data_IF_617649757976
#
_entry.id   IF_617649757976
#
_cell.length_a   1.000
_cell.length_b   1.000
_cell.length_c   1.000
_cell.angle_alpha   90.00
_cell.angle_beta   90.00
_cell.angle_gamma   90.00
#
_symmetry.space_group_name_H-M   'P 1'
#
loop_
_entity.id
_entity.type
_entity.pdbx_description
1 polymer ?
#
# COMPACT_ATOMS: atom_id res chain seq x y z
N UNK A 1 -0.17 -4.33 -1.61
CA UNK A 1 0.86 -4.95 -2.11
C UNK A 1 0.78 -6.56 -2.55
N UNK A 2 0.27 -7.30 -3.67
CA UNK A 2 -0.27 -8.67 -3.41
C UNK A 2 1.31 -9.14 -3.32
N UNK A 3 1.02 -10.25 -2.91
CA UNK A 3 1.83 -11.45 -2.22
C UNK A 3 2.10 -12.58 -2.46
N UNK A 4 2.71 -13.44 -3.08
CA UNK A 4 2.43 -14.79 -3.32
C UNK A 4 2.78 -15.71 -2.05
N UNK A 5 2.14 -16.98 -1.77
CA UNK A 5 2.47 -17.84 -0.91
C UNK A 5 3.52 -18.28 -0.63
N UNK A 6 4.71 -18.39 -1.74
CA UNK A 6 5.76 -19.17 -1.64
C UNK A 6 7.06 -17.80 -1.47
N UNK A 7 6.21 -16.38 -1.50
CA UNK A 7 7.08 -15.46 -1.63
C UNK A 7 7.27 -15.06 -0.20
N UNK A 8 6.10 -15.02 0.69
CA UNK A 8 5.48 -15.16 2.35
C UNK A 8 6.10 -16.16 3.17
N UNK A 9 6.80 -17.46 2.65
CA UNK A 9 6.97 -18.06 2.78
C UNK A 9 8.61 -18.30 3.26
N UNK A 10 9.21 -17.90 1.94
CA UNK A 10 10.63 -17.75 1.97
C UNK A 10 11.19 -16.38 2.16
N UNK A 11 10.32 -15.33 2.49
CA UNK A 11 11.07 -13.78 2.36
C UNK A 11 11.35 -13.11 1.17
N UNK A 12 11.05 -11.92 1.02
CA UNK A 12 11.24 -11.27 -0.15
C UNK A 12 11.29 -9.64 -0.03
N UNK A 13 12.26 -9.26 -0.65
CA UNK A 13 12.63 -7.68 -0.50
C UNK A 13 12.54 -7.00 -2.07
N UNK A 14 11.50 -6.07 -1.57
CA UNK A 14 10.96 -5.57 -3.26
C UNK A 14 11.16 -4.28 -3.34
N UNK A 15 11.84 -3.79 -4.22
CA UNK A 15 11.80 -2.66 -4.78
C UNK A 15 10.59 -1.72 -5.31
N UNK A 16 9.96 -0.91 -4.48
CA UNK A 16 8.64 -0.04 -5.05
C UNK A 16 9.39 1.62 -5.52
N UNK A 17 8.81 1.91 -6.27
CA UNK A 17 9.02 3.53 -6.78
C UNK A 17 7.56 4.05 -7.14
N UNK A 18 7.83 5.10 -5.65
CA UNK A 18 6.90 5.91 -5.49
C UNK A 18 7.16 7.18 -5.93
N UNK A 19 6.11 7.49 -6.79
CA UNK A 19 6.16 8.81 -6.90
C UNK A 19 5.45 10.25 -6.02
N UNK A 20 6.17 11.11 -5.25
CA UNK A 20 5.68 11.99 -4.40
C UNK A 20 6.04 13.28 -4.35
N UNK A 21 5.77 14.65 -3.78
CA UNK A 21 5.69 15.81 -3.86
C UNK A 21 6.56 16.03 -2.68
N UNK A 22 7.89 17.03 -3.13
CA UNK A 22 8.50 17.31 -2.33
C UNK A 22 8.78 18.82 -2.36
N UNK A 23 8.73 19.37 -1.06
CA UNK A 23 9.11 21.01 -1.23
C UNK A 23 10.28 20.97 -2.29
N UNK A 24 9.62 22.18 -2.61
CA UNK A 24 11.09 22.85 -3.93
C UNK A 24 12.04 23.51 -3.00
N UNK A 25 13.31 22.80 -3.59
CA UNK A 25 14.63 23.25 -3.00
C UNK A 25 14.99 24.43 -3.44
N UNK A 26 14.56 25.12 -4.40
CA UNK A 26 14.57 26.17 -4.99
C UNK A 26 14.23 27.37 -3.97
N UNK A 27 12.89 27.42 -3.62
CA UNK A 27 11.64 27.99 -3.17
C UNK A 27 11.66 28.16 -1.72
N UNK A 28 12.25 26.81 -1.02
CA UNK A 28 11.85 26.26 0.00
C UNK A 28 10.38 26.14 0.19
N UNK A 29 9.24 26.26 -0.48
CA UNK A 29 8.06 25.78 -0.43
C UNK A 29 7.32 27.38 -0.74
N UNK A 30 7.95 28.35 -0.33
CA UNK A 30 7.39 30.09 -0.91
C UNK A 30 6.96 29.97 -2.15
N UNK A 31 7.06 29.32 -2.77
CA UNK A 31 6.87 29.80 -4.22
C UNK A 31 6.76 30.46 -5.34
N UNK A 32 7.80 31.53 -4.57
CA UNK A 32 8.48 32.46 -5.53
C UNK A 32 9.99 33.18 -5.34
N UNK A 33 10.27 34.54 -5.42
CA UNK A 33 10.96 35.24 -5.07
C UNK A 33 11.33 35.49 -3.47
N UNK A 34 11.69 35.61 -2.69
CA UNK A 34 11.65 36.16 -1.14
C UNK A 34 11.25 37.41 -1.09
N UNK A 35 9.92 37.86 -0.35
CA UNK A 35 9.34 38.97 -0.20
C UNK A 35 8.12 39.18 -1.31
N UNK A 36 8.32 37.84 -2.41
CA UNK A 36 6.94 38.33 -3.77
C UNK A 36 5.80 37.59 -3.30
N UNK A 37 5.93 36.94 -2.24
CA UNK A 37 4.50 35.87 -2.02
C UNK A 37 3.20 37.37 -1.51
N UNK A 38 2.43 37.83 -1.73
CA UNK A 38 1.34 38.40 -1.07
C UNK A 38 0.28 37.66 -0.96
N UNK A 39 -0.87 38.69 0.22
CA UNK A 39 -2.23 37.54 -0.15
C UNK A 39 -2.97 38.46 -1.19
N UNK A 40 -3.97 37.67 -1.41
CA UNK A 40 -4.74 37.50 -2.70
C UNK A 40 -6.04 38.75 -2.58
N UNK A 41 -5.28 39.88 -3.13
CA UNK A 41 -6.30 40.86 -3.15
C UNK A 41 -7.75 40.28 -3.88
N UNK A 42 -8.22 39.51 -4.09
CA UNK A 42 -9.33 38.47 -4.70
C UNK A 42 -10.18 37.92 -3.62
N UNK A 43 -9.66 37.70 -2.39
CA UNK A 43 -10.47 36.78 -1.01
C UNK A 43 -9.28 37.49 0.34
N UNK A 44 -8.64 38.45 0.09
CA UNK A 44 -8.02 39.36 0.86
C UNK A 44 -7.38 37.91 2.22
N UNK A 45 -6.71 37.03 1.04
CA UNK A 45 -5.77 35.84 1.98
C UNK A 45 -6.80 35.11 2.15
N UNK A 46 -7.81 35.06 2.17
CA UNK A 46 -8.86 33.49 2.71
C UNK A 46 -8.80 32.41 1.91
N UNK A 47 -8.64 32.36 0.66
CA UNK A 47 -8.61 31.25 -0.26
C UNK A 47 -10.12 30.89 -1.18
N UNK A 48 -11.07 31.50 0.27
CA UNK A 48 -12.60 31.32 -1.03
C UNK A 48 -13.29 32.62 -1.38
N UNK A 49 -14.20 32.53 -1.64
CA UNK A 49 -15.09 33.79 -1.89
C UNK A 49 -16.42 33.14 -1.74
N UNK A 50 -16.95 34.09 -0.94
CA UNK A 50 -18.39 33.64 -1.27
C UNK A 50 -19.14 34.22 -1.80
N UNK A 51 -20.31 33.79 -2.74
CA UNK A 51 -20.82 33.77 -3.78
C UNK A 51 -22.41 33.73 -3.34
N UNK A 52 -23.28 34.65 -3.59
CA UNK A 52 -24.59 34.74 -2.76
C UNK A 52 -25.47 34.58 -4.64
N UNK A 53 -25.46 33.08 -4.20
CA UNK A 53 -26.81 32.87 -5.92
C UNK A 53 -28.21 33.22 -5.35
N UNK A 54 -29.16 33.84 -6.23
CA UNK A 54 -30.83 33.68 -6.03
C UNK A 54 -31.05 32.80 -6.50
N UNK A 55 -32.14 32.31 -5.64
CA UNK A 55 -32.61 31.08 -6.23
C UNK A 55 -34.48 31.21 -5.92
N UNK A 56 -34.89 32.33 -6.77
CA UNK A 56 -36.24 32.21 -5.89
C UNK A 56 -36.16 33.41 -5.37
N UNK A 57 -36.76 33.22 -3.77
CA UNK A 57 -36.97 33.94 -3.21
C UNK A 57 -36.42 33.90 -2.16
N UNK A 58 -35.01 32.59 -2.14
CA UNK A 58 -34.33 32.48 -0.99
C UNK A 58 -33.03 33.05 -1.75
N UNK A 59 -32.02 33.31 -0.83
CA UNK A 59 -30.23 33.58 -1.11
C UNK A 59 -30.02 32.67 -0.94
N UNK A 60 -28.84 31.69 -1.14
CA UNK A 60 -27.82 30.84 -0.55
C UNK A 60 -26.69 31.09 -1.12
N UNK A 61 -26.12 31.48 0.08
CA UNK A 61 -24.75 31.59 0.49
C UNK A 61 -23.58 30.10 0.17
N UNK A 62 -23.08 30.50 -1.25
CA UNK A 62 -21.88 29.12 -1.93
C UNK A 62 -20.88 29.47 -1.39
N UNK A 63 -19.85 28.75 -0.76
CA UNK A 63 -18.23 29.04 -0.53
C UNK A 63 -17.47 28.51 -1.86
N UNK A 64 -16.93 29.12 -2.66
CA UNK A 64 -16.25 28.45 -3.54
C UNK A 64 -14.95 29.25 -3.48
N UNK A 65 -13.78 28.33 -4.10
CA UNK A 65 -12.21 28.00 -4.16
C UNK A 65 -12.33 29.95 -4.79
N UNK A 66 -11.09 30.70 -4.40
CA UNK A 66 -10.66 31.89 -5.49
C UNK A 66 -10.40 31.49 -6.29
N UNK A 67 -10.92 32.01 -7.85
CA UNK A 67 -10.29 31.98 -8.84
C UNK A 67 -8.81 32.45 -9.06
N UNK A 68 -8.77 33.80 -8.33
CA UNK A 68 -7.49 34.12 -8.83
C UNK A 68 -6.09 33.55 -7.76
N UNK A 69 -6.52 33.12 -6.53
CA UNK A 69 -5.23 32.47 -6.05
C UNK A 69 -5.47 30.50 -6.54
N UNK A 70 -6.87 30.11 -6.72
CA UNK A 70 -7.06 28.67 -6.87
C UNK A 70 -7.09 28.14 -5.49
N UNK A 71 -7.59 28.82 -4.36
CA UNK A 71 -7.73 28.49 -3.12
C UNK A 71 -6.76 28.53 -2.51
N UNK A 72 -5.28 29.23 -2.75
CA UNK A 72 -3.89 28.97 -1.81
C UNK A 72 -4.08 30.20 -0.93
N UNK A 73 -5.00 31.69 -1.01
CA UNK A 73 -5.01 32.76 -0.45
C UNK A 73 -3.74 33.81 -0.70
N UNK A 74 -2.83 32.88 -1.80
CA UNK A 74 -1.56 33.74 -1.88
C UNK A 74 -1.69 34.15 -3.53
N UNK A 75 -1.38 35.27 -3.88
CA UNK A 75 -0.70 35.77 -4.95
C UNK A 75 0.23 35.98 -5.04
N UNK A 76 1.19 35.18 -6.32
CA UNK A 76 2.81 35.84 -6.71
C UNK A 76 1.95 35.99 -8.11
N UNK A 77 3.56 37.54 -8.18
CA UNK A 77 3.55 37.83 -9.75
C UNK A 77 3.97 36.96 -10.47
N UNK A 78 3.69 36.57 -11.69
CA UNK A 78 4.32 35.99 -12.92
C UNK A 78 5.62 35.94 -12.94
N UNK A 79 6.12 37.07 -13.06
CA UNK A 79 7.78 37.40 -13.17
C UNK A 79 8.80 37.05 -11.57
N UNK A 80 7.84 37.06 -10.40
CA UNK A 80 8.74 36.64 -9.55
C UNK A 80 8.32 34.55 -8.81
N UNK A 81 7.87 33.90 -9.73
CA UNK A 81 7.61 32.66 -9.44
C UNK A 81 8.45 32.24 -9.72
N UNK A 82 8.84 31.00 -8.92
CA UNK A 82 9.66 30.02 -9.35
C UNK A 82 9.74 29.56 -10.18
N UNK A 83 11.05 29.38 -11.28
CA UNK A 83 11.37 28.94 -12.42
C UNK A 83 11.06 27.42 -12.02
N UNK A 84 11.48 26.70 -11.20
CA UNK A 84 11.13 25.34 -10.82
C UNK A 84 9.69 24.32 -10.77
N UNK A 85 9.39 25.40 -10.09
CA UNK A 85 8.17 24.82 -9.20
C UNK A 85 6.71 25.30 -10.22
N UNK A 86 7.09 26.72 -10.83
CA UNK A 86 6.36 27.29 -11.62
C UNK A 86 5.10 27.97 -10.09
N UNK A 87 5.58 28.58 -9.13
CA UNK A 87 4.47 29.26 -8.13
C UNK A 87 3.90 27.54 -7.71
N UNK A 88 4.12 26.21 -8.02
CA UNK A 88 2.99 25.05 -7.19
C UNK A 88 3.50 25.24 -5.64
N UNK A 89 4.65 25.48 -5.70
CA UNK A 89 5.44 25.20 -4.25
C UNK A 89 6.32 24.31 -4.11
N UNK A 90 5.93 22.90 -4.28
CA UNK A 90 5.86 21.39 -4.75
C UNK A 90 6.51 20.94 -6.55
N UNK A 91 7.80 19.99 -6.12
CA UNK A 91 7.99 18.92 -7.54
C UNK A 91 7.63 17.90 -7.03
N UNK A 92 7.46 16.90 -7.89
CA UNK A 92 7.06 15.78 -8.30
C UNK A 92 8.66 15.22 -7.86
N UNK A 93 9.10 14.35 -7.04
CA UNK A 93 10.25 13.46 -6.94
C UNK A 93 9.98 11.69 -6.99
N UNK A 94 11.05 11.18 -7.45
CA UNK A 94 10.97 9.99 -7.56
C UNK A 94 11.65 8.94 -6.44
N UNK A 95 11.07 7.70 -5.70
CA UNK A 95 11.50 8.01 -4.95
C UNK A 95 11.89 6.13 -4.53
N UNK A 96 12.78 5.17 -4.83
CA UNK A 96 12.29 4.13 -4.10
C UNK A 96 12.67 3.40 -3.22
N UNK A 97 11.46 2.94 -2.72
CA UNK A 97 11.70 2.45 -1.66
C UNK A 97 11.71 1.03 -1.65
N UNK A 98 12.52 -0.14 -0.57
CA UNK A 98 12.87 -1.08 -0.23
C UNK A 98 11.53 -1.41 0.63
N UNK A 99 10.77 -2.79 0.43
CA UNK A 99 10.22 -3.12 1.19
C UNK A 99 10.57 -4.77 1.36
N UNK A 100 10.72 -4.75 3.17
CA UNK A 100 10.85 -6.27 2.93
C UNK A 100 9.94 -7.33 3.93
N UNK A 101 10.12 -8.27 3.14
CA UNK A 101 8.75 -8.49 3.34
C UNK A 101 9.45 -9.99 4.15
N UNK A 102 9.04 -9.74 5.90
CA UNK A 102 9.58 -11.00 6.58
C UNK A 102 8.73 -12.59 6.25
N UNK A 103 9.73 -13.74 6.61
CA UNK A 103 8.98 -14.97 6.52
C UNK A 103 7.76 -15.14 7.37
N UNK A 104 7.20 -15.94 6.64
CA UNK A 104 5.61 -16.05 7.79
C UNK A 104 4.88 -14.61 7.99
N UNK A 105 4.76 -13.67 7.56
CA UNK A 105 4.17 -12.27 7.36
C UNK A 105 2.91 -12.76 6.95
N UNK A 106 1.84 -12.41 7.12
CA UNK A 106 0.28 -12.57 7.46
C UNK A 106 -0.08 -11.54 6.40
N UNK A 107 -1.25 -12.20 5.98
CA UNK A 107 -2.25 -11.18 5.09
C UNK A 107 -2.62 -9.80 5.83
N UNK A 108 -3.08 -8.57 5.13
CA UNK A 108 -3.27 -7.44 6.33
C UNK A 108 -2.22 -6.81 6.67
N UNK A 109 -1.13 -7.43 7.19
CA UNK A 109 0.22 -6.58 7.74
C UNK A 109 0.75 -5.74 7.13
N UNK A 110 0.81 -4.74 7.64
CA UNK A 110 1.01 -3.19 7.07
C UNK A 110 3.10 -2.83 7.31
N UNK A 111 3.48 -2.25 6.79
CA UNK A 111 4.80 -1.73 6.60
C UNK A 111 4.65 -0.19 6.46
N UNK A 112 5.16 0.36 7.67
CA UNK A 112 5.06 2.04 7.34
C UNK A 112 6.21 2.48 7.19
N UNK A 113 6.59 3.19 5.78
CA UNK A 113 7.44 4.35 6.22
C UNK A 113 7.25 5.39 6.44
N UNK A 114 7.29 6.14 7.67
CA UNK A 114 7.36 7.29 8.22
C UNK A 114 8.22 8.16 7.35
N UNK A 115 7.36 9.58 7.22
CA UNK A 115 7.60 10.71 6.17
C UNK A 115 7.73 10.81 5.08
N UNK A 116 7.48 9.83 4.59
CA UNK A 116 7.56 9.40 3.24
C UNK A 116 6.55 9.88 2.43
N UNK A 117 5.49 10.37 2.19
CA UNK A 117 4.51 11.07 1.71
C UNK A 117 4.79 12.46 1.03
N UNK A 118 3.96 12.54 0.73
CA UNK A 118 3.72 13.84 0.20
C UNK A 118 3.89 15.03 1.36
N UNK A 119 5.00 15.95 0.64
CA UNK A 119 5.23 17.16 1.14
C UNK A 119 4.67 18.26 1.07
N UNK A 120 4.09 19.35 2.33
CA UNK A 120 3.18 20.67 1.36
C UNK A 120 3.78 21.38 2.48
N UNK A 121 3.66 22.77 1.93
CA UNK A 121 4.71 23.88 2.76
C UNK A 121 3.68 23.83 4.11
N UNK A 122 4.23 24.21 5.36
CA UNK A 122 3.72 24.29 6.48
C UNK A 122 3.06 23.24 7.41
N UNK A 123 3.17 22.03 6.65
CA UNK A 123 3.07 20.49 7.49
C UNK A 123 3.89 19.63 7.07
N UNK A 124 3.97 18.97 8.09
CA UNK A 124 4.96 17.87 8.51
C UNK A 124 4.40 16.56 7.40
N UNK A 125 5.49 15.82 6.91
CA UNK A 125 4.89 15.05 5.44
C UNK A 125 4.33 13.78 6.46
N UNK A 126 3.52 13.32 5.77
CA UNK A 126 2.84 12.06 6.56
C UNK A 126 3.37 10.27 6.18
N UNK A 127 2.69 9.70 6.59
CA UNK A 127 3.64 8.44 6.60
C UNK A 127 3.28 7.40 5.53
N UNK A 128 3.93 6.54 4.47
CA UNK A 128 3.44 5.77 3.68
C UNK A 128 2.76 4.47 4.22
N UNK A 129 1.51 3.85 3.86
CA UNK A 129 1.58 2.75 4.72
C UNK A 129 1.42 1.59 3.40
N UNK A 130 1.98 0.17 3.67
CA UNK A 130 2.11 -0.66 2.68
C UNK A 130 1.46 -1.78 3.19
N UNK A 131 0.44 -2.52 2.66
CA UNK A 131 -0.31 -3.72 3.12
C UNK A 131 -0.17 -4.55 2.15
N UNK A 132 0.12 -5.28 2.93
CA UNK A 132 0.39 -7.02 2.13
C UNK A 132 -0.90 -7.79 2.32
N UNK A 133 -1.11 -8.04 1.16
CA UNK A 133 -2.57 -8.96 0.31
C UNK A 133 -1.92 -10.10 -0.01
N UNK A 134 -2.46 -11.53 0.28
CA UNK A 134 -1.94 -12.79 -0.05
C UNK A 134 -2.41 -13.10 -1.40
N UNK A 135 -2.05 -13.70 -2.50
CA UNK A 135 -2.48 -13.99 -3.23
C UNK A 135 -2.99 -15.42 -3.38
N UNK A 136 -4.51 -15.56 -3.79
CA UNK A 136 -4.73 -16.87 -3.88
C UNK A 136 -3.82 -18.00 -4.19
N UNK A 137 -3.31 -18.94 -4.23
CA UNK A 137 -2.72 -20.30 -4.53
C UNK A 137 -3.46 -21.09 -5.12
N UNK A 138 -2.90 -21.85 -5.88
CA UNK A 138 -3.79 -22.97 -6.47
C UNK A 138 -3.92 -24.45 -5.44
N UNK A 139 -2.87 -24.57 -5.03
CA UNK A 139 -2.78 -25.88 -3.94
C UNK A 139 -2.80 -25.76 -2.48
N UNK A 140 -2.68 -24.61 -2.34
CA UNK A 140 -2.53 -24.40 -0.55
C UNK A 140 -3.34 -23.06 -0.38
N UNK A 141 -4.12 -23.60 0.81
CA UNK A 141 -4.90 -22.04 1.53
C UNK A 141 -4.74 -21.95 2.92
N UNK A 142 -4.23 -20.66 3.10
CA UNK A 142 -3.63 -20.20 4.01
C UNK A 142 -4.74 -20.40 5.38
N UNK A 143 -4.38 -20.95 6.26
CA UNK A 143 -5.10 -20.45 7.90
C UNK A 143 -4.19 -20.07 8.98
N UNK A 144 -4.34 -18.61 8.77
CA UNK A 144 -3.53 -18.13 10.09
C UNK A 144 -1.86 -18.63 9.91
N UNK A 145 -0.99 -19.89 10.48
CA UNK A 145 0.08 -20.29 10.01
C UNK A 145 0.05 -21.92 9.64
N UNK A 146 -1.11 -22.07 9.42
CA UNK A 146 -0.96 -23.85 9.02
C UNK A 146 -1.47 -23.14 7.45
N UNK A 147 -1.12 -24.81 6.49
CA UNK A 147 -1.05 -24.99 4.85
C UNK A 147 -2.24 -25.51 5.09
N UNK A 148 -3.27 -25.25 4.56
CA UNK A 148 -4.59 -26.52 4.04
C UNK A 148 -4.52 -26.43 2.65
N UNK A 149 -4.19 -28.10 2.22
CA UNK A 149 -4.35 -28.37 1.02
C UNK A 149 -4.88 -29.18 0.74
N UNK A 150 -6.10 -29.21 -0.31
CA UNK A 150 -7.05 -31.13 -1.07
C UNK A 150 -6.22 -31.23 -2.06
N UNK A 151 -6.25 -32.88 -1.20
CA UNK A 151 -5.60 -33.80 -2.49
C UNK A 151 -6.41 -34.67 -2.22
N UNK A 152 -6.42 -35.44 -3.64
CA UNK A 152 -7.14 -36.84 -4.26
C UNK A 152 -6.56 -37.86 -3.78
N UNK A 153 -6.85 -38.74 -3.10
CA UNK A 153 -5.94 -40.04 -3.22
C UNK A 153 -6.79 -41.09 -3.33
N UNK A 154 -6.34 -42.32 -3.80
CA UNK A 154 -6.74 -43.38 -4.25
C UNK A 154 -7.59 -43.98 -3.45
N UNK A 155 -8.58 -45.39 -3.50
CA UNK A 155 -9.32 -45.89 -2.67
C UNK A 155 -8.68 -47.08 -2.30
N UNK A 156 -7.87 -47.44 -2.93
CA UNK A 156 -7.03 -48.04 -2.74
C UNK A 156 -6.02 -47.92 -1.69
N UNK A 157 -4.97 -46.60 -1.78
CA UNK A 157 -3.93 -46.29 -0.91
C UNK A 157 -4.88 -45.80 0.72
N UNK A 158 -5.86 -45.46 0.48
CA UNK A 158 -6.84 -45.44 1.66
C UNK A 158 -7.01 -46.42 2.59
N UNK A 159 -7.54 -47.56 1.81
CA UNK A 159 -7.78 -49.12 2.54
C UNK A 159 -6.52 -49.40 2.84
N UNK A 160 -5.51 -49.89 2.28
CA UNK A 160 -4.37 -50.99 2.51
C UNK A 160 -3.46 -49.75 3.04
N UNK A 161 -3.50 -48.38 2.98
CA UNK A 161 -2.38 -47.96 3.62
C UNK A 161 -1.14 -47.70 2.16
N UNK A 162 -0.77 -46.29 1.91
CA UNK A 162 0.26 -46.32 1.18
C UNK A 162 1.03 -44.97 1.38
N UNK A 163 1.61 -44.38 0.23
CA UNK A 163 2.18 -42.92 0.43
C UNK A 163 1.48 -41.87 -1.06
N UNK A 164 2.00 -40.87 -0.31
CA UNK A 164 1.59 -40.04 -1.64
C UNK A 164 2.49 -38.65 -1.53
N UNK A 165 2.94 -37.73 -2.58
CA UNK A 165 3.90 -37.02 -2.45
C UNK A 165 3.14 -36.03 -2.41
N UNK A 166 3.72 -34.53 -1.58
CA UNK A 166 3.19 -33.09 -1.61
C UNK A 166 3.82 -32.62 -2.09
N UNK A 167 3.99 -31.54 -3.07
CA UNK A 167 5.38 -30.43 -3.54
C UNK A 167 4.94 -29.41 -2.39
N UNK A 168 5.52 -28.97 -1.82
CA UNK A 168 5.65 -28.04 -0.60
C UNK A 168 6.05 -26.39 -1.33
N UNK A 169 6.23 -25.26 -0.83
CA UNK A 169 6.10 -24.08 -1.68
C UNK A 169 7.88 -23.54 -1.60
N UNK A 170 8.59 -24.56 -0.93
CA UNK A 170 9.43 -24.04 -1.32
C UNK A 170 10.37 -25.49 -2.23
N UNK A 171 9.57 -25.46 -3.04
CA UNK A 171 9.61 -27.16 -3.82
C UNK A 171 10.09 -28.34 -3.51
N UNK A 172 10.66 -28.83 -2.15
CA UNK A 172 10.23 -29.95 -1.49
C UNK A 172 9.32 -30.68 -1.87
N UNK A 173 9.46 -32.00 -1.61
CA UNK A 173 8.82 -32.92 -1.98
C UNK A 173 8.11 -33.60 -0.35
N UNK A 174 7.27 -33.03 -0.38
CA UNK A 174 6.89 -33.99 1.45
C UNK A 174 6.05 -35.23 1.09
N UNK A 175 6.50 -36.29 1.70
CA UNK A 175 6.40 -37.56 1.67
C UNK A 175 4.99 -37.77 2.47
N UNK A 176 4.28 -37.86 2.71
CA UNK A 176 2.68 -38.42 3.86
C UNK A 176 2.56 -40.00 3.30
N UNK A 177 2.91 -40.32 4.20
CA UNK A 177 2.54 -41.98 5.18
C UNK A 177 0.62 -42.13 5.33
N UNK A 178 0.17 -42.82 5.23
CA UNK A 178 -1.50 -43.30 5.38
C UNK A 178 -1.17 -44.61 5.89
N UNK A 179 -1.74 -45.18 7.13
CA UNK A 179 -1.58 -46.77 7.48
C UNK A 179 -3.57 -46.89 7.17
N UNK A 180 -3.83 -47.86 7.16
CA UNK A 180 -4.83 -48.69 7.32
C UNK A 180 -5.58 -48.06 8.06
N UNK A 181 -6.72 -47.21 7.85
CA UNK A 181 -7.65 -46.88 8.71
C UNK A 181 -7.46 -45.60 9.34
N UNK A 182 -6.56 -44.63 8.79
CA UNK A 182 -6.09 -43.48 9.17
C UNK A 182 -7.20 -42.95 8.87
N UNK A 183 -7.93 -42.72 7.76
CA UNK A 183 -9.15 -42.36 6.81
C UNK A 183 -10.37 -42.83 7.41
N UNK A 184 -10.92 -42.59 7.84
CA UNK A 184 -12.10 -43.02 8.62
C UNK A 184 -13.94 -42.76 7.47
N UNK A 185 -13.59 -41.09 7.10
CA UNK A 185 -14.30 -40.57 6.18
C UNK A 185 -13.84 -39.49 5.29
N UNK A 186 -14.87 -39.43 4.34
CA UNK A 186 -14.36 -38.23 3.19
C UNK A 186 -14.28 -37.15 3.60
N UNK A 187 -13.02 -36.80 3.40
CA UNK A 187 -12.47 -34.85 3.32
C UNK A 187 -12.00 -35.18 5.22
N UNK A 188 -11.17 -36.50 5.15
CA UNK A 188 -10.99 -36.04 6.84
C UNK A 188 -9.72 -36.15 7.27
N UNK A 189 -8.27 -35.91 6.62
CA UNK A 189 -7.15 -36.14 7.03
C UNK A 189 -6.49 -35.18 7.21
N UNK A 190 -6.04 -34.76 9.01
CA UNK A 190 -5.22 -33.76 9.42
C UNK A 190 -3.85 -33.90 9.89
N UNK A 191 -2.70 -33.73 8.88
CA UNK A 191 -1.59 -34.18 9.30
C UNK A 191 -0.79 -32.49 9.67
N UNK A 192 -0.40 -32.94 10.86
CA UNK A 192 0.37 -31.67 11.46
C UNK A 192 1.93 -32.32 10.93
N UNK A 193 2.26 -31.09 9.91
CA UNK A 193 3.38 -31.52 9.48
C UNK A 193 4.27 -30.34 10.47
N UNK A 194 4.75 -31.14 11.66
CA UNK A 194 5.95 -29.89 12.21
C UNK A 194 7.05 -30.00 11.30
N UNK A 195 7.36 -28.53 10.64
CA UNK A 195 8.31 -28.06 10.27
C UNK A 195 9.34 -28.05 11.34
N UNK A 196 10.00 -28.99 11.51
CA UNK A 196 11.30 -29.27 11.85
C UNK A 196 12.41 -28.26 11.39
N UNK A 197 12.79 -26.95 12.25
CA UNK A 197 13.93 -26.17 12.13
C UNK A 197 15.00 -27.30 12.34
N UNK A 198 15.77 -27.67 11.75
CA UNK A 198 17.12 -28.82 11.36
C UNK A 198 17.91 -28.42 10.57
N UNK A 199 19.05 -27.44 11.38
CA UNK A 199 20.28 -27.54 10.71
C UNK A 199 20.10 -26.55 9.32
#
# INVERSE_FOLDING_TARGET
MNVTLEELYKGKTTKLALTRNILCSKCKGKGGKDGAVRSCPGCNGRGIKVIMRQMGPMIQQIQTACDDCSGTGEYINARDRCNVCKGKKVVPDKKMLEVHIDKGMKGGQTVVFRGESDQSPGADPGDVVIVVEEKPHDRFRRQENDLIAEVEIDLLTVLAGGQFAIKHLDDRALVVQVHPGDITKHGMLNFDVCLSEDS
#
